data_IF_449529720070
#
_entry.id   IF_449529720070
#
_cell.length_a   1.000
_cell.length_b   1.000
_cell.length_c   1.000
_cell.angle_alpha   90.00
_cell.angle_beta   90.00
_cell.angle_gamma   90.00
#
_symmetry.space_group_name_H-M   'P 1'
#
loop_
_entity.id
_entity.type
_entity.pdbx_description
1 polymer ?
#
# COMPACT_ATOMS: atom_id res chain seq x y z
N UNK A 1 18.03 39.72 1.37
CA UNK A 1 17.60 38.63 0.08
C UNK A 1 18.29 37.29 0.31
N UNK A 2 18.47 36.70 1.39
CA UNK A 2 19.46 35.85 1.46
C UNK A 2 18.74 34.83 2.31
N UNK A 3 17.26 34.53 2.37
CA UNK A 3 16.93 33.54 3.62
C UNK A 3 16.58 32.59 2.76
N UNK A 4 16.08 32.62 1.49
CA UNK A 4 15.24 31.83 0.54
C UNK A 4 15.97 30.99 0.06
N UNK A 5 17.44 31.13 -0.39
CA UNK A 5 17.98 30.40 -0.79
C UNK A 5 18.38 28.93 -0.24
N UNK A 6 18.67 29.36 1.39
CA UNK A 6 19.34 28.44 1.87
C UNK A 6 18.17 27.46 2.51
N UNK A 7 17.03 27.74 2.75
CA UNK A 7 15.79 26.59 2.88
C UNK A 7 16.08 25.62 1.39
N UNK A 8 15.36 26.27 0.19
CA UNK A 8 15.60 25.70 -0.85
C UNK A 8 17.06 24.72 -1.23
N UNK A 9 17.28 24.81 -1.05
CA UNK A 9 19.41 23.94 -1.03
C UNK A 9 18.86 22.62 -0.29
N UNK A 10 18.47 22.98 1.22
CA UNK A 10 17.85 21.99 1.93
C UNK A 10 16.73 21.03 1.59
N UNK A 11 15.58 21.60 0.79
CA UNK A 11 14.67 21.12 0.55
C UNK A 11 15.16 20.07 -0.63
N UNK A 12 15.84 20.64 -1.63
CA UNK A 12 16.52 19.97 -2.45
C UNK A 12 17.18 19.08 -2.14
N UNK A 13 18.22 18.84 -1.07
CA UNK A 13 19.06 17.72 -0.85
C UNK A 13 18.44 16.88 -0.07
N UNK A 14 17.40 17.28 0.06
CA UNK A 14 16.45 16.20 1.48
C UNK A 14 15.30 15.44 0.62
N UNK A 15 15.00 16.23 -0.04
CA UNK A 15 13.99 15.37 -1.98
C UNK A 15 14.25 14.10 -1.79
N UNK A 16 15.48 13.36 -2.25
CA UNK A 16 15.41 11.81 -2.80
C UNK A 16 15.71 10.89 -1.56
N UNK A 17 16.02 11.28 -0.28
CA UNK A 17 16.38 10.53 1.10
C UNK A 17 14.63 10.59 1.26
N UNK A 18 14.30 12.05 1.06
CA UNK A 18 12.47 11.71 1.68
C UNK A 18 11.28 10.61 0.83
N UNK A 19 12.07 10.90 -0.63
CA UNK A 19 11.16 10.02 -1.85
C UNK A 19 11.28 7.78 -1.26
N UNK A 20 12.91 8.45 -1.06
CA UNK A 20 13.63 6.89 -0.70
C UNK A 20 12.63 6.38 0.39
N UNK A 21 12.93 7.00 1.38
CA UNK A 21 11.93 6.33 2.76
C UNK A 21 10.65 6.25 2.17
N UNK A 22 9.69 7.38 1.54
CA UNK A 22 8.22 6.91 1.55
C UNK A 22 7.87 5.61 0.85
N UNK A 23 8.42 5.48 -0.44
CA UNK A 23 8.67 4.08 -1.44
C UNK A 23 9.04 2.88 -0.15
N UNK A 24 10.38 3.19 0.38
CA UNK A 24 10.31 1.73 1.27
C UNK A 24 9.24 1.70 2.58
N UNK A 25 8.53 2.57 3.00
CA UNK A 25 7.68 2.29 3.97
C UNK A 25 6.39 1.84 3.43
N UNK A 26 5.80 2.44 2.14
CA UNK A 26 4.44 2.05 1.55
C UNK A 26 4.57 0.55 0.77
N UNK A 27 6.15 0.33 0.73
CA UNK A 27 6.79 -0.57 -0.33
C UNK A 27 6.51 -1.94 1.13
N UNK A 28 6.91 -1.93 2.28
CA UNK A 28 6.99 -2.23 3.07
C UNK A 28 5.52 -2.73 3.58
N UNK A 29 4.70 -1.80 3.95
CA UNK A 29 2.86 -1.98 4.21
C UNK A 29 2.21 -3.00 3.42
N UNK A 30 2.71 -2.62 1.86
CA UNK A 30 1.62 -3.57 1.29
C UNK A 30 2.49 -5.01 1.63
N UNK A 31 3.71 -4.95 1.32
CA UNK A 31 4.48 -6.27 1.60
C UNK A 31 3.49 -7.16 2.50
N UNK A 32 3.65 -6.54 3.41
CA UNK A 32 3.48 -7.31 4.82
C UNK A 32 2.08 -7.76 5.12
N UNK A 33 1.08 -6.86 4.09
CA UNK A 33 -0.40 -6.41 3.92
C UNK A 33 -0.86 -8.19 3.20
N UNK A 34 -0.25 -7.92 2.35
CA UNK A 34 0.20 -8.95 1.15
C UNK A 34 0.56 -10.72 1.73
N UNK A 35 1.77 -10.24 1.82
CA UNK A 35 2.54 -11.84 3.27
C UNK A 35 1.16 -12.51 4.25
N UNK A 36 0.17 -11.28 5.16
CA UNK A 36 -0.67 -11.41 6.36
C UNK A 36 -1.66 -12.28 5.20
N UNK A 37 -1.60 -11.63 4.63
CA UNK A 37 -3.23 -12.20 4.14
C UNK A 37 -3.03 -13.68 3.46
N UNK A 38 -1.99 -13.99 2.39
CA UNK A 38 -1.81 -14.93 1.82
C UNK A 38 -0.69 -15.89 2.51
N UNK A 39 -0.30 -15.82 3.64
CA UNK A 39 0.74 -16.73 4.88
C UNK A 39 0.15 -16.59 5.93
N UNK A 40 -1.16 -15.89 6.37
CA UNK A 40 -1.32 -15.94 7.86
C UNK A 40 0.14 -15.84 8.84
N UNK A 41 0.77 -14.98 8.22
CA UNK A 41 1.41 -14.06 8.62
C UNK A 41 1.79 -12.92 9.76
N UNK A 42 2.42 -12.50 10.63
CA UNK A 42 2.33 -10.80 11.17
C UNK A 42 0.74 -10.97 11.36
N UNK A 43 -0.09 -12.18 12.30
CA UNK A 43 -1.60 -11.38 12.48
C UNK A 43 -2.52 -12.19 11.82
N UNK A 44 -2.67 -12.89 10.40
CA UNK A 44 -2.91 -13.13 9.18
C UNK A 44 -4.19 -12.16 8.48
N UNK A 45 -4.32 -12.71 7.62
CA UNK A 45 -5.92 -11.97 7.10
C UNK A 45 -7.32 -11.26 8.03
N UNK A 46 -7.13 -9.88 7.97
CA UNK A 46 -8.56 -9.40 8.35
C UNK A 46 -9.66 -10.62 8.40
N UNK A 47 -10.20 -10.47 9.55
CA UNK A 47 -11.44 -11.52 10.25
C UNK A 47 -11.13 -12.83 10.17
N UNK A 48 -9.63 -13.07 9.83
CA UNK A 48 -9.61 -14.99 10.14
C UNK A 48 -8.97 -15.25 11.27
N UNK A 49 -8.56 -14.76 12.18
CA UNK A 49 -8.38 -15.22 13.20
C UNK A 49 -6.84 -15.89 13.46
N UNK A 50 -6.00 -14.72 12.56
CA UNK A 50 -4.65 -15.30 12.20
C UNK A 50 -4.36 -16.25 10.97
N UNK A 51 -5.41 -16.57 10.24
CA UNK A 51 -5.63 -17.62 8.82
C UNK A 51 -5.35 -16.58 7.91
N UNK A 52 -5.36 -17.20 6.87
CA UNK A 52 -4.93 -16.91 5.33
C UNK A 52 -6.44 -16.77 4.41
N UNK A 53 -6.49 -15.78 3.50
CA UNK A 53 -7.30 -16.22 2.20
C UNK A 53 -7.27 -17.40 1.55
N UNK A 54 -8.41 -18.04 1.21
CA UNK A 54 -8.20 -19.15 0.36
C UNK A 54 -7.97 -18.60 -0.84
N UNK A 55 -7.23 -19.30 -1.65
CA UNK A 55 -6.51 -19.26 -2.99
C UNK A 55 -7.83 -19.45 -4.06
N UNK A 56 -7.70 -18.36 -4.95
CA UNK A 56 -8.77 -17.69 -5.82
C UNK A 56 -9.93 -16.93 -5.54
N UNK A 57 -9.91 -16.69 -4.22
CA UNK A 57 -11.45 -15.94 -3.31
C UNK A 57 -11.46 -14.33 -3.94
N UNK A 58 -12.62 -14.27 -4.65
CA UNK A 58 -12.50 -12.81 -5.67
C UNK A 58 -13.04 -12.22 -4.31
N UNK A 59 -12.81 -10.62 -4.33
CA UNK A 59 -11.82 -10.20 -4.74
C UNK A 59 -10.23 -10.16 -3.94
N UNK A 60 -10.40 -10.62 -2.50
CA UNK A 60 -9.37 -10.03 -1.50
C UNK A 60 -8.00 -11.04 -1.81
N UNK A 61 -8.03 -12.56 -2.27
CA UNK A 61 -7.10 -13.12 -2.09
C UNK A 61 -6.12 -12.51 -3.42
N UNK A 62 -6.17 -12.09 -5.04
CA UNK A 62 -6.22 -11.31 -6.30
C UNK A 62 -5.47 -10.09 -5.19
N UNK A 63 -6.15 -9.33 -4.49
CA UNK A 63 -5.70 -8.05 -4.00
C UNK A 63 -3.82 -8.19 -3.17
N UNK A 64 -4.14 -9.89 -2.23
CA UNK A 64 -3.44 -9.59 -1.72
C UNK A 64 -1.92 -10.06 -2.10
N UNK A 65 -2.05 -11.07 -3.53
CA UNK A 65 -1.21 -11.03 -4.64
C UNK A 65 -0.45 -9.51 -5.00
N UNK A 66 -1.15 -9.06 -5.30
CA UNK A 66 -1.04 -7.84 -6.03
C UNK A 66 -0.54 -7.02 -4.79
N UNK A 67 -0.63 -6.44 -3.50
CA UNK A 67 -0.11 -6.05 -2.67
C UNK A 67 1.26 -6.52 -2.36
N UNK A 68 1.30 -7.96 -2.37
CA UNK A 68 2.66 -8.75 -2.21
C UNK A 68 3.62 -8.32 -3.41
N UNK A 69 3.47 -8.35 -4.26
CA UNK A 69 4.18 -8.32 -5.69
C UNK A 69 4.41 -6.97 -6.12
N UNK A 70 3.37 -5.80 -5.90
CA UNK A 70 3.73 -4.64 -6.51
C UNK A 70 4.25 -3.91 -4.96
N UNK A 71 4.39 -4.16 -4.09
CA UNK A 71 4.63 -3.71 -2.33
C UNK A 71 6.33 -4.05 -2.28
N UNK A 72 6.63 -5.35 -2.87
CA UNK A 72 8.09 -6.06 -2.99
C UNK A 72 8.73 -5.04 -4.16
N UNK A 73 7.73 -4.86 -5.19
CA UNK A 73 8.79 -4.19 -6.49
C UNK A 73 8.98 -2.66 -6.05
N UNK A 74 7.89 -2.29 -5.57
CA UNK A 74 8.29 -0.82 -4.49
C UNK A 74 9.15 -0.94 -3.68
N UNK A 75 9.25 -1.63 -2.60
CA UNK A 75 10.37 -2.00 -1.75
C UNK A 75 11.79 -1.77 -2.04
N UNK A 76 11.73 -3.06 -2.88
CA UNK A 76 12.91 -3.03 -3.94
C UNK A 76 13.66 -1.63 -4.45
N UNK A 77 12.89 -1.10 -4.96
CA UNK A 77 13.00 0.38 -5.98
C UNK A 77 13.09 -0.54 -7.52
N UNK A 78 12.30 -1.45 -7.75
CA UNK A 78 12.26 -2.42 -9.30
C UNK A 78 11.06 -1.79 -9.76
N UNK A 79 11.18 -1.07 -11.32
CA UNK A 79 10.18 -0.89 -11.79
C UNK A 79 9.04 -0.04 -11.08
N UNK A 80 9.63 0.86 -10.37
CA UNK A 80 8.33 1.54 -9.25
C UNK A 80 6.96 2.31 -9.43
N UNK A 81 7.61 2.74 -10.75
CA UNK A 81 6.47 3.55 -11.22
C UNK A 81 4.89 2.44 -11.44
N UNK A 82 5.54 1.89 -12.62
CA UNK A 82 4.35 0.72 -12.83
C UNK A 82 3.39 -0.20 -11.80
N UNK A 83 4.56 -0.72 -10.62
CA UNK A 83 4.20 -1.21 -9.65
C UNK A 83 3.11 -0.69 -8.83
N UNK A 84 3.49 0.73 -8.53
CA UNK A 84 2.81 1.48 -7.46
C UNK A 84 1.56 1.69 -8.37
N UNK A 85 1.82 2.09 -9.95
CA UNK A 85 0.16 2.17 -10.59
C UNK A 85 -0.43 1.21 -10.24
N UNK A 86 0.01 -0.36 -10.25
CA UNK A 86 -1.14 -1.33 -10.25
C UNK A 86 -1.71 -1.51 -8.48
N UNK A 87 -0.74 -1.12 -7.76
CA UNK A 87 -0.94 -1.05 -6.11
C UNK A 87 -1.95 0.07 -5.92
N UNK A 88 -1.83 0.80 -6.55
CA UNK A 88 -3.06 1.89 -6.38
C UNK A 88 -4.20 1.56 -6.82
N UNK A 89 -4.22 1.02 -8.03
CA UNK A 89 -5.35 0.78 -8.56
C UNK A 89 -6.29 -0.30 -7.94
N UNK A 90 -5.45 -1.32 -7.61
CA UNK A 90 -5.79 -2.53 -6.35
C UNK A 90 -7.20 -1.38 -5.43
N UNK A 91 -6.27 -1.20 -4.29
CA UNK A 91 -6.63 0.05 -3.71
C UNK A 91 -8.02 0.53 -3.92
N UNK A 92 -8.01 1.65 -5.32
CA UNK A 92 -9.21 2.18 -5.81
C UNK A 92 -10.71 1.10 -5.82
N UNK A 93 -9.83 0.07 -6.99
CA UNK A 93 -11.51 -0.89 -7.40
C UNK A 93 -11.64 -1.63 -5.58
N UNK A 94 -10.87 -1.76 -4.70
CA UNK A 94 -11.33 -2.25 -2.98
C UNK A 94 -12.43 -1.07 -2.60
N UNK A 95 -12.09 -0.22 -2.87
CA UNK A 95 -13.03 1.38 -2.49
C UNK A 95 -14.42 1.24 -2.95
N UNK A 96 -14.15 1.57 -4.93
CA UNK A 96 -15.37 1.56 -4.87
C UNK A 96 -16.67 0.25 -4.97
N UNK A 97 -16.03 -0.96 -4.89
CA UNK A 97 -16.33 -2.03 -5.18
C UNK A 97 -17.06 -2.51 -3.94
N UNK A 98 -15.84 -2.17 -2.29
CA UNK A 98 -16.65 -2.94 -1.45
C UNK A 98 -16.63 -1.91 -0.25
N UNK A 99 -15.95 -0.59 -0.39
CA UNK A 99 -16.43 0.16 0.83
C UNK A 99 -17.06 1.05 0.27
N UNK A 100 -17.52 1.99 -0.83
CA UNK A 100 -18.33 2.68 -1.18
C UNK A 100 -19.69 2.57 -0.89
N UNK A 101 -19.67 1.34 -1.11
CA UNK A 101 -21.23 0.91 -0.71
C UNK A 101 -21.40 1.01 0.52
N UNK A 102 -21.04 1.06 1.48
CA UNK A 102 -21.30 1.29 3.22
C UNK A 102 -21.16 2.95 3.47
N UNK A 103 -20.73 3.39 2.79
CA UNK A 103 -20.23 5.50 2.98
C UNK A 103 -19.59 5.83 2.16
N UNK A 104 -20.05 7.05 1.85
CA UNK A 104 -18.93 7.36 0.96
C UNK A 104 -17.62 8.02 1.05
N UNK A 105 -17.69 8.46 2.38
CA UNK A 105 -16.29 8.82 3.33
C UNK A 105 -15.57 7.37 3.92
N UNK A 106 -13.92 7.19 3.75
CA UNK A 106 -13.77 6.42 3.78
C UNK A 106 -13.11 5.90 5.58
N UNK A 107 -13.45 6.82 6.25
CA UNK A 107 -13.79 6.81 7.69
C UNK A 107 -14.80 6.48 8.58
N UNK A 108 -15.39 6.23 7.28
CA UNK A 108 -17.04 5.99 8.28
C UNK A 108 -17.04 4.66 7.54
N UNK A 109 -16.47 4.23 6.42
CA UNK A 109 -16.72 2.94 5.61
C UNK A 109 -15.81 1.57 5.61
N UNK A 110 -14.67 2.11 6.74
CA UNK A 110 -13.31 0.89 6.72
C UNK A 110 -12.23 0.87 5.55
N UNK A 111 -12.69 1.82 5.08
CA UNK A 111 -11.55 2.20 3.51
C UNK A 111 -10.13 2.47 3.72
N UNK A 112 -9.97 3.10 5.17
CA UNK A 112 -8.69 3.77 5.43
C UNK A 112 -7.92 2.59 5.99
N UNK A 113 -8.70 1.10 6.21
CA UNK A 113 -8.30 -0.29 7.06
C UNK A 113 -7.82 -0.76 5.93
N UNK A 114 -7.86 -1.02 4.74
CA UNK A 114 -7.49 -1.55 3.46
C UNK A 114 -6.27 -1.84 3.17
N UNK A 115 -5.69 -1.34 4.37
CA UNK A 115 -4.49 -1.42 4.44
C UNK A 115 -3.55 -2.19 5.50
#
# INVERSE_FOLDING_TARGET
>A
MTGHTGLTGRLDSARPRALGLFRVVVGLLFACHGAASLFGVLGGAMGTHGGTLPAGTWPGWYAAVIQLAAGALVLLGLVTRPAALVASGSMAYAYFDVHQRAALWPIQNGGVLSL
#
